data_IF_312775914135
#
_entry.id   IF_312775914135
#
_cell.length_a   1.000
_cell.length_b   1.000
_cell.length_c   1.000
_cell.angle_alpha   90.00
_cell.angle_beta   90.00
_cell.angle_gamma   90.00
#
_symmetry.space_group_name_H-M   'P 1'
#
loop_
_entity.id
_entity.type
_entity.pdbx_description
1 polymer ?
#
# COMPACT_ATOMS: atom_id res chain seq x y z
N UNK A 1 -2.85 -49.91 -75.47
CA UNK A 1 -1.68 -50.08 -76.36
C UNK A 1 -0.49 -49.95 -75.50
N UNK A 2 -0.35 -51.24 -75.40
CA UNK A 2 0.96 -52.10 -75.05
C UNK A 2 2.27 -51.22 -74.25
N UNK A 3 3.39 -51.68 -73.40
CA UNK A 3 3.67 -52.92 -73.09
C UNK A 3 4.04 -53.78 -71.73
N UNK A 4 3.93 -54.33 -71.33
CA UNK A 4 4.45 -55.63 -70.02
C UNK A 4 5.94 -55.67 -70.87
N UNK A 5 6.74 -55.31 -69.48
CA UNK A 5 8.05 -55.95 -69.01
C UNK A 5 8.47 -56.45 -67.47
N UNK A 6 8.68 -57.63 -67.35
CA UNK A 6 8.28 -58.38 -66.16
C UNK A 6 10.37 -58.25 -66.29
N UNK A 7 11.11 -58.13 -64.88
CA UNK A 7 11.93 -58.52 -65.03
C UNK A 7 12.17 -59.48 -63.30
N UNK A 8 12.72 -60.51 -63.50
CA UNK A 8 12.73 -61.27 -62.77
C UNK A 8 13.33 -61.07 -61.35
N UNK A 9 12.80 -61.26 -60.11
CA UNK A 9 13.23 -61.45 -59.00
C UNK A 9 14.52 -62.48 -58.67
N UNK A 10 15.70 -62.80 -58.51
CA UNK A 10 16.38 -63.57 -57.80
C UNK A 10 16.72 -63.77 -56.19
N UNK A 11 16.25 -64.72 -55.82
CA UNK A 11 15.96 -64.67 -54.35
C UNK A 11 17.97 -65.69 -54.17
N UNK A 12 18.14 -64.56 -53.27
CA UNK A 12 19.10 -64.82 -52.28
C UNK A 12 18.60 -65.17 -51.18
N UNK A 13 18.62 -66.70 -50.62
CA UNK A 13 18.53 -67.16 -49.22
C UNK A 13 19.64 -66.47 -48.05
N UNK A 14 19.13 -65.85 -47.38
CA UNK A 14 20.10 -65.26 -46.18
C UNK A 14 19.77 -66.31 -45.02
N UNK A 15 20.50 -66.96 -44.62
CA UNK A 15 20.90 -67.69 -43.64
C UNK A 15 20.82 -67.04 -42.51
N UNK A 16 19.91 -67.28 -41.38
CA UNK A 16 19.84 -66.07 -40.33
C UNK A 16 19.89 -67.06 -39.39
N UNK A 17 20.93 -67.34 -38.41
CA UNK A 17 21.28 -67.87 -37.58
C UNK A 17 20.07 -67.85 -35.85
N UNK A 18 19.30 -68.99 -35.85
CA UNK A 18 18.47 -68.97 -34.72
C UNK A 18 18.75 -68.00 -33.66
N UNK A 19 19.16 -67.32 -33.25
CA UNK A 19 19.42 -66.95 -31.86
C UNK A 19 18.88 -67.65 -31.33
N UNK A 20 19.18 -68.52 -29.92
CA UNK A 20 18.52 -68.93 -29.06
C UNK A 20 17.85 -67.97 -27.98
N UNK A 21 16.40 -68.64 -28.02
CA UNK A 21 15.07 -67.72 -26.95
C UNK A 21 15.84 -67.23 -25.56
N UNK A 22 16.87 -68.36 -25.19
CA UNK A 22 17.42 -68.39 -23.65
C UNK A 22 18.24 -67.23 -23.84
N UNK A 23 19.03 -66.59 -24.93
CA UNK A 23 19.99 -65.60 -24.61
C UNK A 23 18.98 -64.30 -24.63
N UNK A 24 18.32 -64.31 -25.46
CA UNK A 24 16.84 -63.24 -25.61
C UNK A 24 16.41 -62.80 -24.34
N UNK A 25 16.16 -63.50 -23.45
CA UNK A 25 15.49 -63.38 -21.92
C UNK A 25 16.30 -63.20 -21.06
N UNK A 26 17.68 -63.73 -21.39
CA UNK A 26 18.91 -63.72 -19.91
C UNK A 26 19.89 -62.18 -20.83
N UNK A 27 19.46 -61.20 -21.43
CA UNK A 27 19.86 -59.98 -22.10
C UNK A 27 18.41 -59.35 -21.29
N UNK A 28 17.23 -59.20 -21.40
CA UNK A 28 16.31 -58.47 -21.09
C UNK A 28 16.35 -58.39 -19.32
N UNK A 29 16.97 -59.77 -18.76
CA UNK A 29 16.28 -59.47 -17.12
C UNK A 29 18.07 -59.11 -16.67
N UNK A 30 18.50 -59.20 -17.49
CA UNK A 30 20.09 -58.12 -16.87
C UNK A 30 19.58 -56.67 -17.01
N UNK A 31 19.07 -56.25 -18.02
CA UNK A 31 18.37 -54.60 -18.06
C UNK A 31 18.01 -54.09 -16.91
N UNK A 32 16.91 -55.13 -16.47
CA UNK A 32 15.95 -54.67 -15.55
C UNK A 32 17.19 -54.67 -13.84
N UNK A 33 18.15 -55.27 -13.81
CA UNK A 33 18.87 -55.60 -12.85
C UNK A 33 19.68 -53.93 -12.50
N UNK A 34 20.06 -52.91 -13.91
CA UNK A 34 20.58 -52.38 -13.87
C UNK A 34 19.63 -50.91 -13.66
N UNK A 35 18.33 -50.54 -13.60
CA UNK A 35 17.75 -49.98 -13.31
C UNK A 35 17.36 -48.83 -12.17
N UNK A 36 17.71 -49.81 -10.56
CA UNK A 36 18.03 -49.04 -9.69
C UNK A 36 19.37 -48.04 -9.68
N UNK A 37 19.10 -46.99 -10.60
CA UNK A 37 20.20 -45.58 -10.05
C UNK A 37 20.04 -45.10 -8.49
N UNK A 38 21.01 -44.56 -7.84
CA UNK A 38 21.28 -44.14 -6.37
C UNK A 38 19.91 -43.27 -6.61
N UNK A 39 18.77 -43.36 -5.85
CA UNK A 39 17.58 -42.73 -5.72
C UNK A 39 18.08 -41.60 -4.66
N UNK A 40 18.90 -40.50 -5.07
CA UNK A 40 19.28 -39.31 -4.21
C UNK A 40 18.38 -39.10 -3.04
N UNK A 41 18.16 -39.30 -2.02
CA UNK A 41 17.54 -38.95 -0.81
C UNK A 41 17.49 -37.39 -0.50
N UNK A 42 16.26 -37.10 -0.92
CA UNK A 42 16.49 -35.49 -0.41
C UNK A 42 17.46 -35.38 0.97
N UNK A 43 17.90 -34.95 1.70
CA UNK A 43 18.08 -34.86 3.06
C UNK A 43 16.75 -34.59 4.35
N UNK A 44 16.58 -34.68 5.09
CA UNK A 44 15.70 -34.15 6.07
C UNK A 44 15.91 -33.15 6.42
N UNK A 45 16.94 -32.26 6.32
CA UNK A 45 17.42 -31.22 6.23
C UNK A 45 16.51 -30.15 5.31
N UNK A 46 16.77 -30.62 4.03
CA UNK A 46 16.37 -30.26 2.67
C UNK A 46 14.75 -30.39 2.72
N UNK A 47 13.93 -31.30 3.25
CA UNK A 47 12.62 -31.77 3.55
C UNK A 47 11.84 -30.66 4.20
N UNK A 48 12.87 -30.20 5.37
CA UNK A 48 12.44 -29.67 6.70
C UNK A 48 12.49 -28.41 6.06
N UNK A 49 13.78 -27.75 5.34
CA UNK A 49 13.55 -26.65 4.77
C UNK A 49 12.29 -26.08 3.69
N UNK A 50 12.12 -27.47 2.87
CA UNK A 50 11.24 -27.00 2.06
C UNK A 50 9.73 -26.99 3.15
N UNK A 51 9.79 -27.57 3.56
CA UNK A 51 8.51 -27.75 4.71
C UNK A 51 8.37 -26.23 5.42
N UNK A 52 9.38 -25.49 6.25
CA UNK A 52 9.48 -24.27 7.02
C UNK A 52 8.99 -23.56 6.19
N UNK A 53 9.10 -22.74 4.72
CA UNK A 53 9.20 -22.13 3.17
C UNK A 53 7.69 -22.55 3.17
N UNK A 54 7.33 -23.54 2.86
CA UNK A 54 5.72 -23.74 2.42
C UNK A 54 4.76 -23.57 3.89
N UNK A 55 5.70 -23.57 4.99
CA UNK A 55 3.82 -23.48 5.99
C UNK A 55 3.44 -22.40 5.60
N UNK A 56 2.23 -22.66 4.93
CA UNK A 56 1.13 -21.31 4.82
C UNK A 56 0.40 -20.74 6.04
N UNK A 57 0.83 -19.76 6.79
CA UNK A 57 0.48 -19.00 7.56
C UNK A 57 -1.02 -18.84 7.14
N UNK A 58 -1.89 -19.07 8.11
CA UNK A 58 -3.32 -18.65 8.09
C UNK A 58 -3.26 -17.34 8.58
N UNK A 59 -3.52 -15.96 7.82
CA UNK A 59 -3.54 -14.59 8.21
C UNK A 59 -5.00 -14.35 8.13
N UNK A 60 -5.31 -14.05 9.34
CA UNK A 60 -6.53 -13.53 9.99
C UNK A 60 -6.75 -12.23 9.47
N UNK A 61 -8.11 -12.29 9.13
CA UNK A 61 -8.88 -10.90 8.78
C UNK A 61 -8.55 -9.13 10.29
N UNK A 62 -8.58 -10.51 11.16
CA UNK A 62 -8.51 -9.35 12.57
C UNK A 62 -6.77 -9.30 12.79
N UNK A 63 -5.94 -9.52 11.93
CA UNK A 63 -4.16 -9.29 12.06
C UNK A 63 -4.61 -8.59 10.71
N UNK A 64 -5.04 -8.44 10.18
CA UNK A 64 -4.58 -7.87 8.60
C UNK A 64 -5.13 -6.39 9.27
N UNK A 65 -6.92 -6.24 9.79
CA UNK A 65 -6.84 -4.86 10.42
C UNK A 65 -6.26 -4.34 11.35
N UNK A 66 -5.58 -4.95 12.13
CA UNK A 66 -4.62 -4.73 13.18
C UNK A 66 -3.39 -4.10 12.52
N UNK A 67 -3.03 -4.75 11.65
CA UNK A 67 -1.87 -4.11 11.17
C UNK A 67 -1.67 -2.90 10.27
N UNK A 68 -2.98 -2.91 9.48
CA UNK A 68 -3.23 -1.65 8.67
C UNK A 68 -3.78 -0.47 9.50
N UNK A 69 -4.08 -0.61 10.79
CA UNK A 69 -5.00 0.60 11.98
C UNK A 69 -2.86 0.69 12.13
N UNK A 70 -1.92 0.23 12.73
CA UNK A 70 -0.26 0.49 13.20
C UNK A 70 0.03 0.78 12.20
N UNK A 71 0.12 0.48 10.70
CA UNK A 71 0.31 0.82 9.85
C UNK A 71 0.23 2.55 9.24
N UNK A 72 -1.34 2.52 9.77
CA UNK A 72 -1.92 3.81 8.83
C UNK A 72 -1.57 5.27 10.41
N UNK A 73 -1.20 4.87 11.09
CA UNK A 73 -0.64 5.35 12.23
C UNK A 73 0.54 5.96 12.52
N UNK A 74 1.13 5.06 12.05
CA UNK A 74 2.68 5.41 11.91
C UNK A 74 2.66 6.34 10.77
N UNK A 75 2.27 5.99 9.11
CA UNK A 75 2.71 7.07 8.16
C UNK A 75 1.74 8.48 8.58
N UNK A 76 0.64 8.39 9.22
CA UNK A 76 0.24 9.74 9.45
C UNK A 76 1.04 11.00 10.55
N UNK A 77 1.32 9.63 11.32
CA UNK A 77 2.68 10.47 12.57
C UNK A 77 4.02 11.24 11.94
N UNK A 78 4.39 9.79 10.98
CA UNK A 78 5.60 10.47 10.21
C UNK A 78 5.24 11.83 9.35
N UNK A 79 3.73 11.96 8.38
CA UNK A 79 3.81 12.95 7.61
C UNK A 79 3.39 14.04 8.56
N UNK A 80 2.77 13.78 9.79
CA UNK A 80 2.37 15.07 10.80
C UNK A 80 3.66 15.65 10.92
N UNK A 81 4.84 14.64 11.72
CA UNK A 81 6.09 15.23 12.13
C UNK A 81 7.03 16.37 11.12
N UNK A 82 6.80 16.06 9.82
CA UNK A 82 7.38 15.90 8.90
C UNK A 82 6.92 17.84 8.12
N UNK A 83 5.62 17.53 8.09
CA UNK A 83 5.07 18.78 8.08
C UNK A 83 5.30 20.14 9.11
N UNK A 84 4.71 19.62 10.22
CA UNK A 84 5.40 20.81 11.78
C UNK A 84 6.37 21.35 11.19
N UNK A 85 7.42 20.39 11.26
CA UNK A 85 9.36 20.45 10.94
C UNK A 85 9.45 21.21 10.43
N UNK A 86 8.94 21.35 9.15
CA UNK A 86 9.22 22.29 7.70
C UNK A 86 8.65 23.27 8.06
N UNK A 87 7.28 23.29 8.58
CA UNK A 87 6.71 24.91 8.55
C UNK A 87 7.30 25.62 9.38
N UNK A 88 7.57 24.46 10.84
CA UNK A 88 8.85 25.83 11.65
C UNK A 88 9.70 26.52 11.23
N UNK A 89 10.52 25.48 10.47
CA UNK A 89 11.86 25.92 9.60
C UNK A 89 11.06 27.62 8.93
N UNK A 90 9.92 27.13 7.93
CA UNK A 90 10.07 28.21 7.24
C UNK A 90 9.38 29.37 8.03
N UNK A 91 8.64 28.91 9.37
CA UNK A 91 8.29 30.34 10.18
C UNK A 91 9.31 31.20 10.38
N UNK A 92 10.70 30.43 11.05
CA UNK A 92 11.54 30.92 11.84
C UNK A 92 12.35 31.54 11.04
N UNK A 93 12.87 31.46 9.59
CA UNK A 93 13.42 31.84 8.29
C UNK A 93 12.64 32.90 7.61
N UNK A 94 11.17 32.72 7.72
CA UNK A 94 10.53 34.12 7.24
C UNK A 94 9.37 34.83 7.62
N UNK A 95 8.84 34.36 8.91
CA UNK A 95 7.96 34.73 9.62
C UNK A 95 6.77 33.92 9.39
N UNK A 96 5.29 33.79 9.94
CA UNK A 96 4.24 33.07 9.57
C UNK A 96 4.15 33.99 8.26
N UNK A 97 3.82 35.45 8.17
CA UNK A 97 3.02 35.24 6.35
C UNK A 97 4.13 34.97 5.58
N UNK A 98 5.35 34.67 5.54
CA UNK A 98 6.35 33.95 4.42
C UNK A 98 6.11 32.53 4.37
N UNK A 99 6.01 31.98 5.70
CA UNK A 99 5.93 30.27 5.77
C UNK A 99 4.25 29.94 5.03
N UNK A 100 3.41 31.27 4.34
CA UNK A 100 2.28 30.51 3.90
C UNK A 100 2.76 30.29 2.50
N UNK A 101 3.72 31.01 1.55
CA UNK A 101 4.03 30.30 0.48
C UNK A 101 4.82 29.32 0.63
N UNK A 102 5.16 28.70 1.52
CA UNK A 102 6.09 27.34 1.84
C UNK A 102 4.54 25.99 2.44
N UNK A 103 3.96 26.47 2.70
CA UNK A 103 2.41 26.01 2.72
C UNK A 103 2.23 25.26 1.44
N UNK A 104 1.69 26.62 0.30
CA UNK A 104 1.26 26.48 -0.88
C UNK A 104 2.11 25.46 -1.65
N UNK A 105 3.56 25.86 -1.74
CA UNK A 105 4.36 24.80 -2.80
C UNK A 105 4.91 23.66 -2.10
N UNK A 106 4.97 23.36 -0.79
CA UNK A 106 6.36 22.48 -0.18
C UNK A 106 5.06 21.26 0.22
N UNK A 107 3.62 21.10 0.75
CA UNK A 107 2.47 20.55 1.79
C UNK A 107 2.62 19.24 0.33
N UNK A 108 1.96 19.66 -0.36
CA UNK A 108 1.39 18.27 -1.64
C UNK A 108 3.23 17.76 -2.07
N UNK A 109 4.46 18.21 -2.47
CA UNK A 109 5.11 17.13 -2.38
C UNK A 109 5.54 16.07 -1.29
N UNK A 110 5.80 17.11 0.24
CA UNK A 110 6.21 16.12 0.96
C UNK A 110 4.82 14.71 1.10
N UNK A 111 3.68 14.98 1.19
CA UNK A 111 2.68 14.17 1.04
C UNK A 111 2.71 13.05 -0.26
N UNK A 112 3.27 13.38 -1.69
CA UNK A 112 3.59 12.92 -2.60
C UNK A 112 4.87 11.49 -2.13
N UNK A 113 5.73 12.27 -1.71
CA UNK A 113 7.03 11.46 -1.06
C UNK A 113 6.53 10.29 -0.32
N UNK A 114 5.89 10.63 0.57
CA UNK A 114 5.29 9.28 1.27
C UNK A 114 4.49 8.39 0.74
N UNK A 115 3.64 8.96 0.02
CA UNK A 115 3.13 8.07 -0.91
C UNK A 115 3.58 7.07 -1.61
N UNK A 116 4.97 7.69 -1.80
CA UNK A 116 5.89 6.86 -3.12
C UNK A 116 6.20 5.84 -2.37
N UNK A 117 6.90 6.25 -1.02
CA UNK A 117 7.45 5.25 -0.10
C UNK A 117 7.05 4.59 0.38
N UNK A 118 5.18 4.31 1.03
CA UNK A 118 4.74 3.62 1.51
C UNK A 118 3.81 2.63 0.59
N UNK A 119 3.54 3.28 -0.82
CA UNK A 119 3.24 2.89 -1.75
C UNK A 119 0.96 2.79 -1.43
N UNK A 120 0.95 3.78 -0.89
CA UNK A 120 -0.59 4.32 -0.15
C UNK A 120 -0.82 5.50 -1.33
N UNK A 121 -2.27 6.01 -1.10
CA UNK A 121 -2.54 7.18 -1.25
C UNK A 121 -2.85 7.98 0.16
N UNK A 122 -2.36 9.07 0.36
CA UNK A 122 -2.02 10.10 1.35
C UNK A 122 -3.19 11.15 1.19
N UNK A 123 -3.70 11.72 1.71
CA UNK A 123 -4.37 13.52 1.90
C UNK A 123 -4.65 14.04 3.14
N UNK A 124 -4.69 14.67 2.91
CA UNK A 124 -5.36 15.85 4.22
C UNK A 124 -6.61 16.42 3.85
N UNK A 125 -7.91 15.91 4.21
CA UNK A 125 -9.55 15.76 4.00
C UNK A 125 -9.91 17.22 4.95
N UNK A 126 -10.93 18.40 4.60
CA UNK A 126 -11.58 18.98 5.57
C UNK A 126 -12.91 19.06 4.81
N UNK A 127 -14.26 19.43 5.77
CA UNK A 127 -15.13 20.30 5.48
C UNK A 127 -15.14 21.79 4.77
N UNK A 128 -13.94 22.53 5.28
CA UNK A 128 -13.16 23.71 5.21
C UNK A 128 -12.19 23.91 4.53
N UNK A 129 -11.72 23.38 3.52
CA UNK A 129 -10.90 23.25 2.83
C UNK A 129 -9.81 24.34 2.42
N UNK A 130 -8.73 24.71 2.44
CA UNK A 130 -8.03 25.90 2.02
C UNK A 130 -7.89 25.54 0.05
N UNK A 131 -7.39 24.65 0.16
CA UNK A 131 -7.44 24.02 -1.51
C UNK A 131 -8.43 22.92 -1.73
N UNK A 132 -8.78 23.31 -3.01
CA UNK A 132 -10.61 22.34 -2.96
C UNK A 132 -10.05 21.25 -2.90
N UNK A 133 -8.83 20.51 -3.50
CA UNK A 133 -8.21 19.35 -3.58
C UNK A 133 -8.53 18.33 -2.17
N UNK A 134 -8.89 19.17 -1.47
CA UNK A 134 -8.75 18.57 0.26
C UNK A 134 -9.96 18.40 0.84
N UNK A 135 -10.93 18.61 -0.27
CA UNK A 135 -12.60 18.45 -0.21
C UNK A 135 -12.80 17.00 0.00
N UNK A 136 -14.24 16.45 0.97
CA UNK A 136 -14.08 14.60 1.11
C UNK A 136 -14.56 14.87 -0.23
N UNK A 137 -14.11 13.40 -0.53
CA UNK A 137 -15.16 12.52 -1.20
C UNK A 137 -16.37 11.71 -0.55
N UNK A 138 -16.60 10.74 -1.41
CA UNK A 138 -18.36 10.02 -0.70
C UNK A 138 -17.96 8.57 0.14
N UNK A 139 -16.61 8.83 0.48
CA UNK A 139 -16.23 7.44 1.20
C UNK A 139 -16.01 8.23 2.66
N UNK A 140 -15.45 9.41 2.29
CA UNK A 140 -14.40 10.71 3.52
C UNK A 140 -15.74 11.19 4.13
N UNK A 141 -16.95 11.71 3.41
CA UNK A 141 -17.68 12.36 4.16
C UNK A 141 -18.43 12.31 5.14
N UNK A 142 -18.48 10.67 5.17
CA UNK A 142 -19.34 10.10 6.84
C UNK A 142 -18.94 10.26 7.94
N UNK A 143 -17.48 10.11 7.56
CA UNK A 143 -16.15 10.06 8.53
C UNK A 143 -15.55 11.10 9.26
N UNK A 144 -15.76 12.34 8.69
CA UNK A 144 -15.52 13.89 8.72
C UNK A 144 -16.84 14.37 9.61
N UNK A 145 -18.02 13.87 9.06
CA UNK A 145 -19.16 14.11 9.93
C UNK A 145 -19.17 13.74 11.16
N UNK A 146 -18.84 12.18 11.22
CA UNK A 146 -18.56 11.30 12.62
C UNK A 146 -17.39 12.28 13.45
N UNK A 147 -16.58 12.51 12.60
CA UNK A 147 -15.48 13.47 13.69
C UNK A 147 -15.65 15.06 14.39
N UNK A 148 -16.60 15.35 13.45
CA UNK A 148 -17.12 16.93 13.57
C UNK A 148 -18.08 16.91 15.10
N UNK A 149 -19.09 15.75 14.59
CA UNK A 149 -20.03 15.38 15.84
C UNK A 149 -19.63 14.60 16.98
N UNK A 150 -18.04 14.09 17.06
CA UNK A 150 -17.96 14.18 18.50
C UNK A 150 -17.09 15.32 18.90
N UNK A 151 -16.55 15.89 17.83
CA UNK A 151 -15.79 16.93 18.47
C UNK A 151 -16.64 17.78 19.17
N UNK A 152 -17.85 18.43 18.86
CA UNK A 152 -18.84 19.07 18.78
C UNK A 152 -19.54 18.57 20.35
N UNK A 153 -19.78 17.24 20.73
CA UNK A 153 -20.25 16.54 21.80
C UNK A 153 -19.08 16.14 22.99
N UNK A 154 -17.97 16.70 23.00
CA UNK A 154 -17.01 16.64 23.66
C UNK A 154 -16.66 14.94 23.67
N UNK A 155 -16.59 14.05 22.83
CA UNK A 155 -16.68 12.41 22.64
C UNK A 155 -15.14 12.29 22.14
N UNK A 156 -14.23 11.56 22.50
CA UNK A 156 -12.93 11.10 22.03
C UNK A 156 -12.74 10.63 20.94
N UNK A 157 -12.10 11.23 19.79
CA UNK A 157 -12.45 10.24 18.26
C UNK A 157 -10.83 9.31 18.26
N UNK A 158 -11.11 8.46 18.10
CA UNK A 158 -10.27 7.65 18.05
C UNK A 158 -9.59 7.53 16.21
N UNK A 159 -8.87 7.19 15.45
CA UNK A 159 -8.67 6.63 13.94
C UNK A 159 -9.71 5.54 13.52
N UNK A 160 -10.33 5.57 12.40
CA UNK A 160 -11.28 4.74 12.05
C UNK A 160 -10.26 3.59 10.76
N UNK A 161 -10.52 2.74 10.53
CA UNK A 161 -10.38 1.58 9.26
C UNK A 161 -11.85 1.41 8.58
N UNK A 162 -11.83 0.85 6.82
CA UNK A 162 -13.14 1.18 6.30
C UNK A 162 -12.67 0.17 5.02
N UNK A 163 -13.18 -0.84 5.11
CA UNK A 163 -13.46 -1.75 3.91
C UNK A 163 -13.98 -1.08 2.72
N UNK A 164 -12.76 -1.10 1.84
CA UNK A 164 -13.53 -0.28 -0.01
C UNK A 164 -12.93 -1.50 -0.46
N UNK A 165 -13.60 -1.59 -1.71
CA UNK A 165 -13.68 -2.50 -3.08
C UNK A 165 -13.49 -3.78 -2.69
N UNK A 166 -14.36 -4.15 -1.49
CA UNK A 166 -14.69 -5.75 -1.59
C UNK A 166 -13.88 -5.69 -0.67
N UNK A 167 -12.90 -5.10 -0.09
CA UNK A 167 -11.81 -5.44 1.19
C UNK A 167 -10.40 -5.06 0.64
N UNK A 168 -10.55 -4.69 -1.02
CA UNK A 168 -9.16 -4.78 -1.33
C UNK A 168 -8.06 -3.49 -1.14
N UNK A 169 -9.25 -2.65 -0.36
CA UNK A 169 -8.41 -1.79 -0.30
C UNK A 169 -8.97 -1.18 0.95
N UNK A 170 -8.07 -0.62 2.44
CA UNK A 170 -8.59 -0.08 3.57
C UNK A 170 -8.51 1.20 3.41
N UNK A 171 -9.74 1.96 3.84
CA UNK A 171 -9.59 3.45 4.39
C UNK A 171 -9.52 3.62 6.13
N UNK A 172 -8.40 3.89 5.55
CA UNK A 172 -7.80 4.28 6.99
C UNK A 172 -7.85 6.04 7.60
N UNK A 173 -8.39 6.64 8.37
CA UNK A 173 -8.67 7.96 8.79
C UNK A 173 -8.48 8.07 10.16
N UNK A 174 -7.92 9.56 10.14
CA UNK A 174 -7.41 9.94 12.03
C UNK A 174 -7.70 11.64 11.89
N UNK A 175 -8.38 11.91 13.05
CA UNK A 175 -8.88 13.69 13.09
C UNK A 175 -7.53 14.37 13.06
N UNK A 176 -7.50 15.20 12.56
CA UNK A 176 -6.68 16.75 12.79
C UNK A 176 -7.21 17.26 13.23
N UNK A 177 -7.21 17.95 14.94
CA UNK A 177 -7.82 18.94 16.04
C UNK A 177 -6.90 20.25 15.83
N UNK A 178 -7.14 21.03 15.84
CA UNK A 178 -6.25 22.22 16.19
C UNK A 178 -5.90 22.16 17.80
N UNK A 179 -4.27 21.49 17.88
CA UNK A 179 -4.08 21.28 19.02
C UNK A 179 -2.80 22.41 20.11
N UNK A 180 -2.67 23.85 19.28
CA UNK A 180 -1.76 24.58 20.03
C UNK A 180 -1.69 25.84 19.26
N UNK A 181 -1.16 26.93 19.69
CA UNK A 181 -1.61 28.02 19.33
C UNK A 181 -0.71 28.22 17.91
N UNK A 182 0.38 27.54 17.67
CA UNK A 182 0.66 27.65 16.12
C UNK A 182 -0.13 27.34 15.25
N UNK A 183 -1.18 26.53 15.22
CA UNK A 183 -2.33 26.43 14.81
C UNK A 183 -3.03 27.41 14.19
N UNK A 184 -3.31 28.07 14.90
CA UNK A 184 -4.29 29.67 15.40
C UNK A 184 -3.60 30.63 14.68
N UNK A 185 -2.26 30.33 14.80
CA UNK A 185 -1.57 31.69 13.84
C UNK A 185 -2.34 31.92 12.44
N UNK A 186 -2.15 31.01 11.81
CA UNK A 186 -3.09 30.69 10.37
C UNK A 186 -4.07 30.76 10.48
N UNK A 187 -5.03 29.35 11.47
CA UNK A 187 -6.23 29.03 11.35
C UNK A 187 -7.55 29.56 12.51
N UNK A 188 -6.79 30.34 13.33
CA UNK A 188 -7.60 30.90 14.37
C UNK A 188 -8.62 31.92 13.64
N UNK A 189 -8.91 33.08 14.63
CA UNK A 189 -10.19 34.08 14.87
C UNK A 189 -8.94 35.32 13.34
N UNK A 190 -9.63 35.86 12.61
CA UNK A 190 -8.24 36.62 11.95
C UNK A 190 -8.60 37.93 12.50
N UNK A 191 -9.12 38.39 13.76
CA UNK A 191 -9.16 39.63 14.62
C UNK A 191 -8.08 39.01 15.59
N UNK A 192 -8.16 38.01 16.14
CA UNK A 192 -7.73 38.01 17.18
C UNK A 192 -6.01 37.25 17.22
N UNK A 193 -6.57 36.16 16.79
CA UNK A 193 -5.08 35.34 16.52
C UNK A 193 -4.19 35.16 15.22
N UNK A 194 -4.92 36.06 14.11
CA UNK A 194 -3.93 36.01 12.77
C UNK A 194 -3.50 37.82 12.83
N UNK A 195 -1.76 37.85 12.91
CA UNK A 195 -1.72 38.64 12.47
C UNK A 195 -1.98 39.55 11.27
N UNK A 196 -1.93 40.93 11.09
CA UNK A 196 -2.54 41.58 10.18
C UNK A 196 -2.05 41.10 8.57
N UNK A 197 -0.52 41.21 8.64
CA UNK A 197 0.34 40.89 7.62
C UNK A 197 0.28 39.58 7.10
N UNK A 198 -0.48 38.35 8.35
CA UNK A 198 -0.44 37.10 7.67
C UNK A 198 -1.51 36.76 7.12
N UNK A 199 -2.61 38.08 7.79
CA UNK A 199 -4.41 37.34 7.11
C UNK A 199 -4.19 38.44 5.65
N UNK A 200 -3.62 38.81 5.61
CA UNK A 200 -3.49 39.84 4.29
C UNK A 200 -2.33 38.59 3.18
N UNK A 201 -1.63 37.87 3.52
CA UNK A 201 -0.98 36.97 2.73
C UNK A 201 -2.05 35.98 2.67
N UNK A 202 -3.06 35.29 3.45
CA UNK A 202 -3.73 34.25 3.15
C UNK A 202 -4.75 35.10 2.85
N UNK A 203 -5.49 36.20 2.67
CA UNK A 203 -6.46 36.63 1.40
C UNK A 203 -6.07 36.47 0.29
N UNK A 204 -4.49 37.16 0.10
CA UNK A 204 -4.21 36.93 -1.25
C UNK A 204 -3.85 35.61 -2.03
N UNK A 205 -2.93 34.62 -1.56
CA UNK A 205 -2.87 33.43 -1.89
C UNK A 205 -4.04 32.37 -1.76
N UNK A 206 -5.07 32.74 -0.95
CA UNK A 206 -6.47 31.60 -1.03
C UNK A 206 -7.78 32.53 -0.69
N UNK A 207 -7.70 33.26 -1.24
CA UNK A 207 -8.70 34.52 -1.54
C UNK A 207 -10.31 34.04 -0.97
N UNK A 208 -10.40 32.40 -1.34
CA UNK A 208 -12.07 32.15 -0.83
C UNK A 208 -11.78 30.58 0.13
N UNK A 209 -10.37 31.12 1.06
CA UNK A 209 -10.21 30.14 1.77
C UNK A 209 -11.45 30.49 2.98
N UNK A 210 -11.85 28.99 3.12
CA UNK A 210 -12.92 29.47 4.76
C UNK A 210 -12.33 28.61 5.89
N UNK A 211 -10.68 28.07 6.07
CA UNK A 211 -10.06 27.61 6.75
C UNK A 211 -9.53 28.35 8.02
N UNK A 212 -9.82 29.70 8.44
CA UNK A 212 -9.64 30.44 9.47
C UNK A 212 -11.38 30.05 10.66
N UNK A 213 -10.84 31.06 11.62
CA UNK A 213 -12.08 30.75 12.66
C UNK A 213 -12.31 30.13 13.05
N UNK A 214 -11.31 29.24 13.54
CA UNK A 214 -11.00 28.03 14.37
C UNK A 214 -10.42 28.25 15.98
N UNK A 215 -11.39 27.21 17.09
CA UNK A 215 -10.60 27.45 18.47
C UNK A 215 -9.92 26.15 18.56
N UNK A 216 -8.95 26.61 19.73
CA UNK A 216 -8.32 25.28 20.25
C UNK A 216 -9.46 24.16 20.45
N UNK A 217 -8.76 23.01 20.03
CA UNK A 217 -9.80 21.53 19.89
C UNK A 217 -10.84 21.34 18.80
N UNK A 218 -11.06 22.70 18.07
CA UNK A 218 -11.65 22.47 16.99
C UNK A 218 -11.25 21.01 15.66
N UNK A 219 -12.47 20.58 14.88
CA UNK A 219 -11.83 19.77 14.17
C UNK A 219 -11.50 20.60 12.67
N UNK A 220 -9.81 20.50 12.53
CA UNK A 220 -9.41 21.28 11.52
C UNK A 220 -9.90 19.95 9.95
N UNK A 221 -9.67 19.03 10.20
CA UNK A 221 -10.00 17.74 9.21
C UNK A 221 -9.24 16.71 9.86
N UNK A 222 -8.98 16.22 8.73
CA UNK A 222 -8.93 14.21 8.78
C UNK A 222 -7.45 13.74 8.11
N UNK A 223 -6.67 13.30 8.55
CA UNK A 223 -5.91 12.58 7.15
C UNK A 223 -6.71 11.04 7.05
N UNK A 224 -6.39 11.12 5.38
CA UNK A 224 -7.17 9.96 4.77
C UNK A 224 -5.76 9.10 4.35
N UNK A 225 -6.19 7.85 4.51
CA UNK A 225 -5.20 7.08 3.60
C UNK A 225 -5.80 5.51 3.27
N UNK A 226 -5.45 5.60 1.59
CA UNK A 226 -6.03 4.14 1.27
C UNK A 226 -4.86 3.41 1.20
N UNK A 227 -5.01 2.07 1.56
CA UNK A 227 -3.76 1.10 2.54
C UNK A 227 -3.85 0.11 1.19
N UNK A 228 -3.48 -0.68 0.13
CA UNK A 228 -3.89 -1.49 -0.43
C UNK A 228 -3.49 -2.90 -0.06
N UNK A 229 -4.63 -3.81 0.46
CA UNK A 229 -4.50 -5.02 1.02
C UNK A 229 -3.56 -5.86 0.94
N UNK A 230 -2.87 -6.13 -0.21
CA UNK A 230 -1.75 -6.42 -0.46
C UNK A 230 -0.69 -5.73 0.21
N UNK A 231 -0.24 -4.45 0.06
CA UNK A 231 0.65 -4.14 0.80
C UNK A 231 0.78 -4.53 2.19
N UNK A 232 -0.52 -4.22 2.91
CA UNK A 232 -0.16 -4.99 4.24
C UNK A 232 -0.23 -6.40 4.79
N UNK A 233 -0.89 -6.65 4.04
CA UNK A 233 0.06 -8.16 4.35
C UNK A 233 1.11 -8.60 3.75
N UNK A 234 1.83 -8.07 3.20
CA UNK A 234 3.25 -8.29 3.26
C UNK A 234 3.78 -7.86 4.49
N UNK A 235 3.22 -6.82 5.77
CA UNK A 235 3.87 -6.68 6.92
C UNK A 235 3.34 -7.48 7.59
N UNK A 236 2.95 -8.78 7.65
CA UNK A 236 2.86 -9.54 8.34
C UNK A 236 3.57 -11.07 8.19
#
# INVERSE_FOLDING_TARGET
MYFVLGTLYKSTSYFVPRISYFMKNFLFLLILLFSCGPQERISKEAFDDVQRNNDVRRITEVEILREAMVWGDSITQEAQAQLISQLQQAIAANGHSGAIDFCQVNALPILKSLETKHAVTLRRVSSRPGNPLDAPDAAETPLLDAYAYNVENNISSDPSIQKLEQGEVFLYTKPIVISNALCLSCHGDPKKDIAPETAAKLKQRYPQDPATGYALEDLRGMWSLRLPKKEVVKRL
#
